data_IF_565575326450
#
_entry.id   IF_565575326450
#
_cell.length_a   1.000
_cell.length_b   1.000
_cell.length_c   1.000
_cell.angle_alpha   90.00
_cell.angle_beta   90.00
_cell.angle_gamma   90.00
#
_symmetry.space_group_name_H-M   'P 1'
#
loop_
_entity.id
_entity.type
_entity.pdbx_description
1 polymer ?
#
# COMPACT_ATOMS: atom_id res chain seq x y z
N UNK A 1 -23.60 39.56 35.50
CA UNK A 1 -22.99 39.08 33.89
C UNK A 1 -22.41 37.95 33.98
N UNK A 2 -22.70 36.91 33.17
CA UNK A 2 -21.83 35.83 32.82
C UNK A 2 -23.35 34.50 32.66
N UNK A 3 -22.80 34.53 31.62
CA UNK A 3 -24.15 33.53 30.67
C UNK A 3 -22.29 32.55 30.05
N UNK A 4 -22.37 31.15 30.61
CA UNK A 4 -21.89 30.37 30.78
C UNK A 4 -22.13 29.63 29.33
N UNK A 5 -21.85 29.39 28.09
CA UNK A 5 -22.50 28.31 27.15
C UNK A 5 -22.47 26.72 27.03
N UNK A 6 -23.14 25.93 26.67
CA UNK A 6 -23.40 24.85 26.84
C UNK A 6 -23.92 24.48 25.77
N UNK A 7 -22.53 24.34 24.66
CA UNK A 7 -22.60 24.38 23.50
C UNK A 7 -22.27 23.14 22.74
N UNK A 8 -21.29 22.40 23.64
CA UNK A 8 -19.93 21.46 22.80
C UNK A 8 -20.78 20.18 22.98
N UNK A 9 -21.50 19.77 23.24
CA UNK A 9 -21.46 17.98 23.16
C UNK A 9 -23.09 17.57 22.54
N UNK A 10 -23.70 18.61 21.72
CA UNK A 10 -24.08 18.07 20.60
C UNK A 10 -23.93 17.10 19.37
N UNK A 11 -22.12 17.95 18.55
CA UNK A 11 -22.04 18.40 17.40
C UNK A 11 -21.05 17.05 17.28
N UNK A 12 -20.47 16.05 18.74
CA UNK A 12 -19.92 14.74 18.39
C UNK A 12 -21.13 13.45 18.04
N UNK A 13 -22.79 13.52 18.60
CA UNK A 13 -23.77 12.77 18.35
C UNK A 13 -24.11 12.83 16.90
N UNK A 14 -23.89 14.11 16.15
CA UNK A 14 -24.86 14.45 15.11
C UNK A 14 -24.03 13.78 14.12
N UNK A 15 -22.44 13.70 14.20
CA UNK A 15 -21.55 13.16 12.62
C UNK A 15 -21.45 11.85 12.46
N UNK A 16 -21.93 10.83 13.48
CA UNK A 16 -22.27 9.51 13.61
C UNK A 16 -23.21 9.07 12.54
N UNK A 17 -24.16 9.73 12.86
CA UNK A 17 -25.34 9.01 11.76
C UNK A 17 -25.21 9.55 10.30
N UNK A 18 -24.76 10.08 9.73
CA UNK A 18 -24.12 10.29 7.90
C UNK A 18 -22.87 9.27 7.52
N UNK A 19 -22.30 8.56 8.60
CA UNK A 19 -21.27 7.53 8.29
C UNK A 19 -22.09 6.57 7.26
N UNK A 20 -21.49 6.32 6.00
CA UNK A 20 -22.28 4.81 5.27
C UNK A 20 -22.03 3.69 6.15
N UNK A 21 -22.09 2.66 6.38
CA UNK A 21 -22.14 1.50 7.08
C UNK A 21 -20.76 1.05 5.80
N UNK A 22 -19.66 0.84 6.56
CA UNK A 22 -18.11 0.66 6.20
C UNK A 22 -18.84 -0.81 5.84
N UNK A 23 -18.77 -1.35 4.38
CA UNK A 23 -18.71 -2.64 4.21
C UNK A 23 -17.05 -3.00 4.16
N UNK A 24 -16.77 -3.55 5.50
CA UNK A 24 -15.53 -3.99 5.61
C UNK A 24 -15.06 -5.03 4.59
N UNK A 25 -14.56 -4.68 3.53
CA UNK A 25 -14.22 -5.57 2.85
C UNK A 25 -13.41 -6.87 3.25
N UNK A 26 -13.50 -8.06 3.56
CA UNK A 26 -13.21 -8.86 4.83
C UNK A 26 -11.82 -9.53 3.89
N UNK A 27 -10.89 -8.51 4.21
CA UNK A 27 -9.42 -9.24 3.89
C UNK A 27 -9.13 -10.48 4.17
N UNK A 28 -8.78 -11.22 3.17
CA UNK A 28 -8.11 -12.52 3.97
C UNK A 28 -6.78 -12.71 3.03
N UNK A 29 -6.02 -13.20 4.55
CA UNK A 29 -4.68 -13.76 4.69
C UNK A 29 -4.50 -15.42 4.52
N UNK A 30 -3.17 -15.75 3.87
CA UNK A 30 -2.88 -16.93 3.61
C UNK A 30 -2.11 -16.86 4.50
N UNK A 31 -1.67 -18.74 5.00
CA UNK A 31 -1.55 -18.86 6.42
C UNK A 31 -0.73 -20.50 6.44
N UNK A 32 0.23 -20.21 6.95
CA UNK A 32 0.34 -22.16 6.98
C UNK A 32 0.33 -22.74 8.54
N UNK A 33 -1.07 -23.65 9.12
CA UNK A 33 -1.62 -23.51 10.39
C UNK A 33 -1.04 -25.38 10.64
N UNK A 34 0.02 -25.06 11.66
CA UNK A 34 0.37 -26.40 12.23
C UNK A 34 -0.90 -27.13 12.96
N UNK A 35 -1.36 -28.21 12.43
CA UNK A 35 -1.78 -29.64 13.09
C UNK A 35 -0.78 -30.49 13.94
N UNK A 36 -2.02 -31.31 14.61
CA UNK A 36 -1.19 -32.08 15.55
C UNK A 36 -0.89 -32.96 14.70
N UNK A 37 -1.01 -33.22 13.19
CA UNK A 37 -0.84 -34.43 12.40
C UNK A 37 0.11 -33.63 10.91
N UNK A 38 0.42 -32.81 11.23
CA UNK A 38 1.13 -31.81 10.31
C UNK A 38 1.13 -30.46 9.77
N UNK A 39 1.10 -29.95 8.56
CA UNK A 39 0.60 -28.78 8.45
C UNK A 39 0.12 -28.16 7.44
N UNK A 40 -1.02 -27.76 7.29
CA UNK A 40 -1.70 -26.86 6.42
C UNK A 40 -2.14 -25.81 5.77
N UNK A 41 -2.30 -25.47 4.56
CA UNK A 41 -2.30 -23.75 4.32
C UNK A 41 -3.84 -23.84 4.31
N UNK A 42 -3.88 -21.98 4.90
CA UNK A 42 -5.25 -22.29 5.22
C UNK A 42 -5.22 -19.97 4.75
N UNK A 43 -6.57 -20.08 4.40
CA UNK A 43 -6.80 -18.69 4.48
C UNK A 43 -7.65 -18.21 5.48
N UNK A 44 -7.53 -17.12 5.93
CA UNK A 44 -8.34 -16.70 7.05
C UNK A 44 -8.20 -15.13 7.37
N UNK A 45 -9.34 -14.37 7.86
CA UNK A 45 -9.35 -13.33 8.15
C UNK A 45 -7.96 -12.29 8.44
N UNK A 46 -8.06 -11.06 7.78
CA UNK A 46 -6.46 -10.50 8.31
C UNK A 46 -6.87 -10.18 9.98
N UNK A 47 -8.05 -10.21 10.93
CA UNK A 47 -8.46 -10.14 12.09
C UNK A 47 -7.66 -11.40 12.90
N UNK A 48 -7.79 -12.22 11.92
CA UNK A 48 -7.01 -13.57 12.87
C UNK A 48 -5.78 -13.79 12.80
N UNK A 49 -5.33 -12.98 12.18
CA UNK A 49 -3.94 -13.49 11.60
C UNK A 49 -2.79 -13.47 12.76
N UNK A 50 -2.91 -12.57 13.93
CA UNK A 50 -2.34 -12.38 14.98
C UNK A 50 -2.08 -12.97 16.20
N UNK A 51 -3.68 -13.88 16.60
CA UNK A 51 -4.40 -14.66 16.75
C UNK A 51 -3.96 -16.49 16.96
N UNK A 52 -3.70 -16.52 15.24
CA UNK A 52 -2.76 -17.88 14.64
C UNK A 52 -1.25 -17.80 15.16
N UNK A 53 -0.74 -16.44 14.62
CA UNK A 53 0.62 -16.72 14.73
C UNK A 53 1.02 -16.50 16.32
N UNK A 54 0.47 -16.54 17.77
CA UNK A 54 0.53 -16.48 18.38
C UNK A 54 0.44 -18.31 19.41
N UNK A 55 -0.17 -18.74 18.12
CA UNK A 55 -0.47 -20.16 18.40
C UNK A 55 0.61 -20.90 18.03
N UNK A 56 2.13 -20.38 17.33
CA UNK A 56 2.95 -21.05 16.33
C UNK A 56 2.77 -21.66 14.82
N UNK A 57 1.82 -20.69 14.21
CA UNK A 57 1.50 -20.84 12.82
C UNK A 57 2.43 -19.74 12.34
N UNK A 58 2.47 -19.60 10.65
CA UNK A 58 2.72 -18.58 10.48
C UNK A 58 2.69 -17.97 8.63
N UNK A 59 2.92 -17.01 8.53
CA UNK A 59 2.48 -16.46 7.22
C UNK A 59 2.91 -17.17 6.12
N UNK A 60 1.97 -17.31 4.80
CA UNK A 60 2.12 -17.74 3.49
C UNK A 60 2.03 -19.38 3.48
N UNK A 61 2.51 -20.09 2.43
CA UNK A 61 1.64 -21.04 2.62
C UNK A 61 2.64 -22.05 3.16
N UNK A 62 2.41 -23.33 3.06
CA UNK A 62 3.35 -24.72 4.14
C UNK A 62 4.22 -24.81 2.39
N UNK A 63 5.28 -25.17 3.40
CA UNK A 63 5.86 -25.95 2.33
C UNK A 63 5.85 -27.18 2.34
N UNK A 64 5.53 -27.52 0.62
CA UNK A 64 5.34 -29.17 0.12
C UNK A 64 6.70 -29.61 -0.16
N UNK A 65 7.21 -30.93 0.76
CA UNK A 65 8.35 -30.86 0.44
C UNK A 65 8.51 -32.13 -0.91
N UNK A 66 7.46 -32.10 -1.51
CA UNK A 66 7.25 -32.63 -2.81
C UNK A 66 7.49 -31.73 -4.18
N UNK A 67 8.59 -30.65 -4.27
CA UNK A 67 9.32 -30.61 -5.48
C UNK A 67 10.50 -31.58 -6.07
N UNK A 68 10.54 -31.92 -6.71
CA UNK A 68 11.53 -32.41 -7.20
C UNK A 68 13.18 -31.86 -7.49
N UNK A 69 14.41 -31.85 -6.54
CA UNK A 69 15.40 -31.57 -6.78
C UNK A 69 15.76 -30.66 -8.18
N UNK A 70 15.62 -29.39 -8.32
CA UNK A 70 16.63 -28.75 -8.26
C UNK A 70 15.92 -27.21 -7.81
N UNK A 71 14.91 -26.87 -7.76
CA UNK A 71 14.20 -25.45 -6.96
C UNK A 71 14.60 -25.11 -5.67
N UNK A 72 14.58 -26.56 -4.85
CA UNK A 72 14.98 -26.11 -3.43
C UNK A 72 16.37 -25.31 -3.29
N UNK A 73 16.74 -25.49 -3.70
CA UNK A 73 18.53 -25.20 -3.96
C UNK A 73 18.42 -23.72 -3.92
N UNK A 74 17.47 -22.75 -4.21
CA UNK A 74 17.28 -21.51 -3.96
C UNK A 74 17.00 -21.04 -2.76
N UNK A 75 16.04 -21.57 -1.86
CA UNK A 75 15.82 -21.25 -0.60
C UNK A 75 16.68 -21.19 0.56
N UNK A 76 17.81 -21.63 0.81
CA UNK A 76 18.38 -21.64 1.48
C UNK A 76 19.81 -21.67 1.49
N UNK A 77 19.91 -20.11 0.66
CA UNK A 77 21.08 -18.91 1.44
C UNK A 77 20.85 -18.89 2.71
N UNK A 78 21.79 -19.05 4.04
CA UNK A 78 22.07 -17.70 4.75
C UNK A 78 22.21 -16.14 4.37
N UNK A 79 20.51 -15.79 4.44
CA UNK A 79 20.01 -14.41 4.19
C UNK A 79 21.13 -13.83 5.03
N UNK A 80 22.08 -13.63 4.77
CA UNK A 80 23.33 -12.23 5.35
C UNK A 80 22.33 -11.22 4.16
N UNK A 81 21.89 -10.37 5.20
CA UNK A 81 21.31 -9.21 4.55
C UNK A 81 21.72 -8.70 3.16
N UNK A 82 20.82 -9.07 2.29
CA UNK A 82 20.09 -8.50 0.78
C UNK A 82 19.41 -8.14 0.96
N UNK A 83 19.61 -6.84 1.44
CA UNK A 83 19.10 -5.26 1.01
C UNK A 83 18.80 -5.79 -0.78
N UNK A 84 17.67 -6.28 -1.22
CA UNK A 84 17.39 -6.24 -2.23
C UNK A 84 17.29 -4.33 -2.53
N UNK A 85 18.27 -4.47 -3.50
CA UNK A 85 18.45 -3.37 -3.94
C UNK A 85 17.66 -2.82 -4.82
N UNK A 86 16.45 -2.46 -5.04
CA UNK A 86 15.49 -2.20 -6.12
C UNK A 86 16.49 -1.68 -6.71
N UNK A 87 16.55 -2.25 -8.01
CA UNK A 87 17.57 -1.42 -9.30
C UNK A 87 16.38 -0.60 -9.79
N UNK A 88 16.42 0.52 -9.11
CA UNK A 88 15.32 1.95 -9.46
C UNK A 88 15.55 1.77 -11.24
N UNK A 89 14.41 1.67 -11.68
CA UNK A 89 14.40 2.29 -13.13
C UNK A 89 14.71 3.18 -13.27
N UNK A 90 15.81 3.01 -14.43
CA UNK A 90 16.55 4.41 -14.20
C UNK A 90 15.71 5.60 -14.68
N UNK A 91 15.60 6.08 -13.55
CA UNK A 91 14.64 7.64 -13.87
C UNK A 91 15.15 8.52 -14.38
N UNK A 92 16.73 8.44 -15.14
CA UNK A 92 16.88 9.09 -16.53
C UNK A 92 16.35 8.71 -17.94
N UNK A 93 15.32 7.29 -17.64
CA UNK A 93 14.77 7.39 -18.86
C UNK A 93 13.47 8.70 -19.30
N UNK A 94 12.18 8.11 -17.95
CA UNK A 94 11.60 9.04 -17.63
C UNK A 94 11.92 10.59 -17.67
N UNK A 95 12.52 11.11 -17.26
CA UNK A 95 13.30 12.57 -17.29
C UNK A 95 13.76 13.20 -18.80
N UNK A 96 14.40 11.96 -19.33
CA UNK A 96 14.86 12.26 -20.74
C UNK A 96 13.58 12.69 -21.77
N UNK A 97 12.53 11.68 -21.55
CA UNK A 97 11.23 11.81 -22.37
C UNK A 97 10.01 12.33 -21.84
N UNK A 98 9.93 13.43 -21.00
CA UNK A 98 9.12 14.56 -20.17
C UNK A 98 9.84 15.70 -20.60
N UNK A 99 11.41 16.44 -20.45
CA UNK A 99 11.36 17.30 -20.33
C UNK A 99 11.74 18.20 -21.67
N UNK A 100 11.42 17.50 -23.12
CA UNK A 100 10.82 18.78 -24.74
C UNK A 100 9.29 18.94 -23.98
N UNK A 101 8.40 18.01 -23.55
CA UNK A 101 6.89 18.21 -23.30
C UNK A 101 6.72 20.09 -22.47
N UNK A 102 7.52 19.32 -20.82
CA UNK A 102 7.81 20.27 -20.47
C UNK A 102 8.28 21.72 -21.04
N UNK A 103 9.41 21.65 -22.10
CA UNK A 103 10.05 22.79 -22.49
C UNK A 103 8.78 23.57 -23.38
N UNK A 104 8.24 22.54 -24.38
CA UNK A 104 7.27 23.60 -25.18
C UNK A 104 6.00 23.95 -24.38
N UNK A 105 5.60 22.95 -23.16
CA UNK A 105 4.31 23.55 -22.57
C UNK A 105 4.86 25.45 -22.06
N UNK A 106 6.19 25.47 -21.51
CA UNK A 106 6.72 26.74 -20.93
C UNK A 106 6.62 27.73 -22.35
N UNK A 107 7.45 27.06 -23.10
CA UNK A 107 7.30 28.42 -24.91
C UNK A 107 6.23 28.64 -25.01
N UNK A 108 5.00 27.70 -25.34
CA UNK A 108 3.83 27.96 -25.49
C UNK A 108 2.72 29.15 -24.63
N UNK A 109 3.48 28.63 -23.06
CA UNK A 109 2.51 29.38 -22.13
C UNK A 109 3.45 31.06 -22.25
N UNK A 110 4.24 31.26 -22.25
CA UNK A 110 5.14 32.20 -22.31
C UNK A 110 4.78 33.32 -23.79
N UNK A 111 4.64 32.03 -25.25
CA UNK A 111 4.12 32.90 -26.41
C UNK A 111 2.56 33.55 -26.32
N UNK A 112 1.64 32.72 -25.17
CA UNK A 112 0.23 33.66 -24.93
C UNK A 112 0.31 34.52 -24.44
N UNK A 113 0.99 34.67 -22.71
CA UNK A 113 1.61 35.87 -21.95
C UNK A 113 1.85 37.33 -23.15
N UNK A 114 3.20 36.82 -24.31
CA UNK A 114 3.63 37.94 -24.68
C UNK A 114 2.28 38.50 -25.71
N UNK A 115 1.54 37.29 -26.44
CA UNK A 115 0.23 37.94 -26.95
C UNK A 115 -0.92 38.72 -26.28
N UNK A 116 -0.93 38.22 -24.86
CA UNK A 116 -2.16 39.01 -24.00
C UNK A 116 -1.28 40.46 -23.04
N UNK A 117 -0.17 40.24 -23.51
CA UNK A 117 0.39 41.65 -23.22
C UNK A 117 0.55 42.99 -24.00
N UNK A 118 0.60 41.71 -25.49
CA UNK A 118 0.58 43.42 -26.93
C UNK A 118 -1.05 43.48 -27.19
N UNK A 119 -1.97 42.97 -26.58
CA UNK A 119 -2.95 43.77 -26.33
C UNK A 119 -3.69 44.53 -25.47
N UNK A 120 -3.14 44.63 -24.64
CA UNK A 120 -3.25 45.51 -22.97
C UNK A 120 -2.08 46.84 -23.17
N UNK A 121 -1.43 47.19 -24.89
CA UNK A 121 -0.83 47.76 -24.85
C UNK A 121 -1.39 48.53 -26.18
#
# INVERSE_FOLDING_TARGET
>A
MKKMAMASSLVVLLSALLAPPTVQAQTMSMICHQTGSGEITLYVNINAVDAHMGHGDYSGACQTNNLPSPLLALSQTPQTQQVVEIDEPPVSWIMMSILPLILLRRSLSNKMLKRKLQQLT
#
